data_IF_835381806265
#
_entry.id   IF_835381806265
#
_cell.length_a   1.000
_cell.length_b   1.000
_cell.length_c   1.000
_cell.angle_alpha   90.00
_cell.angle_beta   90.00
_cell.angle_gamma   90.00
#
_symmetry.space_group_name_H-M   'P 1'
#
loop_
_entity.id
_entity.type
_entity.pdbx_description
1 polymer ?
#
# COMPACT_ATOMS: atom_id res chain seq x y z
N UNK A 1 2.32 -29.59 11.52
CA UNK A 1 2.18 -28.32 11.96
C UNK A 1 0.38 -27.73 12.36
N UNK A 2 -0.49 -28.23 13.52
CA UNK A 2 -1.51 -28.52 13.27
C UNK A 2 -1.78 -26.63 13.00
N UNK A 3 -3.07 -26.56 11.63
CA UNK A 3 -4.14 -25.30 11.70
C UNK A 3 -5.17 -25.79 12.51
N UNK A 4 -5.54 -24.90 13.14
CA UNK A 4 -6.86 -24.95 14.09
C UNK A 4 -8.31 -25.40 13.36
N UNK A 5 -8.75 -25.80 14.21
CA UNK A 5 -10.54 -26.48 13.53
C UNK A 5 -11.51 -25.53 13.66
N UNK A 6 -11.05 -24.66 13.34
CA UNK A 6 -12.26 -23.34 12.93
C UNK A 6 -11.23 -22.71 11.61
N UNK A 7 -12.10 -23.08 10.42
CA UNK A 7 -11.96 -22.30 9.29
C UNK A 7 -13.16 -21.18 9.14
N UNK A 8 -12.55 -20.28 10.34
CA UNK A 8 -12.95 -18.70 10.43
C UNK A 8 -12.13 -17.85 9.06
N UNK A 9 -12.34 -18.28 8.16
CA UNK A 9 -12.20 -17.34 7.10
C UNK A 9 -12.32 -15.75 7.87
N UNK A 10 -10.89 -15.21 7.63
CA UNK A 10 -10.83 -13.75 8.44
C UNK A 10 -11.85 -13.13 7.61
N UNK A 11 -13.00 -12.62 8.44
CA UNK A 11 -13.75 -11.98 7.67
C UNK A 11 -12.99 -10.62 7.29
N UNK A 12 -13.74 -9.82 6.51
CA UNK A 12 -13.36 -8.44 6.19
C UNK A 12 -13.46 -7.74 7.34
N UNK A 13 -12.59 -6.24 8.01
CA UNK A 13 -12.77 -5.99 8.92
C UNK A 13 -12.36 -4.46 8.31
N UNK A 14 -12.57 -3.54 9.37
CA UNK A 14 -11.75 -1.92 9.42
C UNK A 14 -11.08 -2.23 10.27
N UNK A 15 -10.02 -1.41 10.10
CA UNK A 15 -8.97 -0.48 11.70
C UNK A 15 -9.62 0.45 12.11
N UNK A 16 -9.59 -0.05 13.63
CA UNK A 16 -9.77 1.08 14.34
C UNK A 16 -9.10 2.81 14.45
N UNK A 17 -9.27 3.70 14.29
CA UNK A 17 -8.92 4.89 14.23
C UNK A 17 -7.80 5.07 15.04
N UNK A 18 -7.19 4.34 16.11
CA UNK A 18 -6.02 4.38 16.82
C UNK A 18 -5.21 3.61 16.33
N UNK A 19 -5.13 2.64 15.47
CA UNK A 19 -4.42 1.73 14.63
C UNK A 19 -4.08 2.09 12.90
N UNK A 20 -5.13 2.65 12.80
CA UNK A 20 -4.65 4.33 11.63
C UNK A 20 -3.87 5.29 11.74
N UNK A 21 -3.63 5.77 12.72
CA UNK A 21 -2.56 6.54 12.76
C UNK A 21 -1.42 5.54 13.06
N UNK A 22 -1.44 4.41 14.26
CA UNK A 22 -0.07 3.83 14.08
C UNK A 22 0.55 3.26 12.88
N UNK A 23 -0.65 2.80 11.96
CA UNK A 23 0.03 2.82 10.20
C UNK A 23 0.32 3.82 9.46
N UNK A 24 0.28 5.00 9.84
CA UNK A 24 0.56 6.21 9.14
C UNK A 24 2.06 6.50 9.83
N UNK A 25 1.75 6.44 11.18
CA UNK A 25 2.97 7.14 11.93
C UNK A 25 4.11 5.48 11.50
N UNK A 26 4.03 4.85 11.59
CA UNK A 26 4.98 3.39 10.70
C UNK A 26 5.55 3.57 9.12
N UNK A 27 4.69 4.15 8.26
CA UNK A 27 4.58 4.18 7.33
C UNK A 27 5.78 5.57 6.77
N UNK A 28 5.11 6.52 7.85
CA UNK A 28 6.40 7.90 7.83
C UNK A 28 7.20 7.24 8.12
N UNK A 29 7.98 6.62 9.20
CA UNK A 29 8.60 6.64 9.98
C UNK A 29 9.74 5.84 8.83
N UNK A 30 9.08 4.59 8.68
CA UNK A 30 9.59 3.66 7.05
C UNK A 30 10.44 4.44 6.21
N UNK A 31 9.54 5.61 5.49
CA UNK A 31 9.99 6.33 4.35
C UNK A 31 11.04 7.08 4.79
N UNK A 32 11.18 7.59 5.75
CA UNK A 32 12.44 8.69 6.60
C UNK A 32 13.38 7.76 6.82
N UNK A 33 13.31 6.14 6.97
CA UNK A 33 14.57 5.62 7.44
C UNK A 33 15.06 5.14 6.30
N UNK A 34 14.45 4.69 5.17
CA UNK A 34 14.38 4.14 4.09
C UNK A 34 15.31 5.21 3.58
N UNK A 35 14.63 6.03 3.01
CA UNK A 35 15.08 7.27 2.26
C UNK A 35 16.64 7.59 2.25
N UNK A 36 16.66 7.60 3.91
CA UNK A 36 17.92 8.08 4.62
C UNK A 36 18.97 7.06 4.19
N UNK A 37 18.59 5.97 4.42
CA UNK A 37 19.13 4.88 4.17
C UNK A 37 19.87 4.69 2.57
N UNK A 38 19.05 4.80 1.67
CA UNK A 38 19.43 5.13 0.22
C UNK A 38 19.68 6.30 -0.49
N UNK A 39 19.54 7.43 0.35
CA UNK A 39 20.50 8.35 0.01
C UNK A 39 21.80 8.75 0.32
N UNK A 40 22.31 8.33 1.37
CA UNK A 40 23.79 7.65 2.27
C UNK A 40 24.49 7.14 1.22
N UNK A 41 24.30 5.98 0.20
CA UNK A 41 24.52 5.07 -0.27
C UNK A 41 24.59 5.66 -2.00
N UNK A 42 24.19 6.58 -2.42
CA UNK A 42 24.17 6.79 -3.67
C UNK A 42 23.80 8.35 -4.09
N UNK A 43 24.78 8.73 -4.45
CA UNK A 43 25.28 10.52 -5.07
C UNK A 43 23.97 10.89 -5.86
N UNK A 44 23.56 10.16 -6.40
CA UNK A 44 22.68 10.92 -7.88
C UNK A 44 21.40 9.98 -7.74
N UNK A 45 21.02 9.66 -6.39
CA UNK A 45 19.82 9.14 -6.71
C UNK A 45 18.46 9.87 -6.49
N UNK A 46 18.06 10.53 -7.68
CA UNK A 46 16.57 11.40 -7.79
C UNK A 46 15.36 10.81 -7.16
N UNK A 47 14.60 11.15 -6.55
CA UNK A 47 13.06 11.05 -6.17
C UNK A 47 13.19 10.12 -5.14
N UNK A 48 14.12 9.54 -4.65
CA UNK A 48 14.36 8.60 -3.60
C UNK A 48 13.36 8.21 -2.61
N UNK A 49 13.31 9.99 -1.76
CA UNK A 49 12.13 9.42 -0.80
C UNK A 49 10.83 9.51 -1.73
N UNK A 50 10.55 9.85 -2.71
CA UNK A 50 9.38 9.38 -3.19
C UNK A 50 9.28 8.23 -3.25
N UNK A 51 10.19 7.49 -3.96
CA UNK A 51 10.08 5.96 -4.32
C UNK A 51 10.11 5.09 -2.63
N UNK A 52 10.84 5.78 -2.05
CA UNK A 52 10.62 4.98 -0.73
C UNK A 52 9.48 4.76 -0.17
N UNK A 53 8.63 6.00 -0.13
CA UNK A 53 7.28 6.46 0.13
C UNK A 53 6.27 5.39 -0.18
N UNK A 54 6.66 4.84 -1.52
CA UNK A 54 5.64 3.93 -2.62
C UNK A 54 5.91 2.67 -1.66
N UNK A 55 7.14 2.37 -1.82
CA UNK A 55 7.83 1.24 -1.13
C UNK A 55 7.46 1.12 0.57
N UNK A 56 7.57 1.91 1.15
CA UNK A 56 6.92 1.52 2.43
C UNK A 56 5.34 1.51 2.96
N UNK A 57 4.44 2.25 1.86
CA UNK A 57 2.98 1.90 1.79
C UNK A 57 3.15 0.56 0.74
N UNK A 58 3.53 -0.04 0.36
CA UNK A 58 3.30 -1.33 -0.63
C UNK A 58 3.40 -2.12 0.42
N UNK A 59 4.69 -1.94 1.43
CA UNK A 59 4.90 -3.19 2.83
C UNK A 59 3.60 -2.77 3.67
N UNK A 60 3.16 -2.28 3.95
CA UNK A 60 1.80 -1.65 5.23
C UNK A 60 0.53 -1.83 4.39
N UNK A 61 0.37 -1.56 2.93
CA UNK A 61 -0.84 -2.14 1.92
C UNK A 61 -0.71 -4.10 2.23
N UNK A 62 0.34 -4.32 2.01
CA UNK A 62 0.14 -6.05 1.91
C UNK A 62 0.43 -6.74 3.12
N UNK A 63 0.61 -5.82 4.48
CA UNK A 63 0.01 -6.75 5.46
C UNK A 63 -1.13 -6.11 6.18
N UNK A 64 -1.51 -5.10 5.70
CA UNK A 64 -3.36 -5.04 6.10
C UNK A 64 -3.71 -5.81 5.52
N UNK A 65 -3.94 -6.57 4.02
CA UNK A 65 -4.09 -7.14 2.84
C UNK A 65 -4.49 -8.34 3.53
N UNK A 66 -3.34 -9.04 3.72
CA UNK A 66 -2.81 -9.80 5.03
C UNK A 66 -3.92 -10.51 5.90
N UNK A 67 -4.34 -9.41 6.24
CA UNK A 67 -5.20 -9.06 7.33
C UNK A 67 -6.80 -9.09 7.19
N UNK A 68 -6.87 -8.86 6.00
CA UNK A 68 -8.44 -8.48 5.13
C UNK A 68 -9.16 -7.54 5.92
N UNK A 69 -7.62 -6.34 6.02
CA UNK A 69 -8.14 -5.01 6.23
C UNK A 69 -8.82 -4.17 5.31
N UNK A 70 -9.56 -3.56 4.88
CA UNK A 70 -10.34 -2.47 4.04
C UNK A 70 -9.48 -1.52 3.51
N UNK A 71 -8.82 -0.65 4.80
CA UNK A 71 -8.17 0.16 4.74
C UNK A 71 -6.30 -0.29 3.83
N UNK A 72 -6.50 -1.73 3.36
CA UNK A 72 -5.56 -1.66 2.61
C UNK A 72 -5.60 -1.35 1.07
N UNK A 73 -6.67 -0.97 0.27
CA UNK A 73 -7.26 -0.69 -0.71
C UNK A 73 -6.93 0.75 -1.02
N UNK A 74 -7.03 1.67 0.07
CA UNK A 74 -6.68 2.91 0.17
C UNK A 74 -5.26 3.15 -0.33
N UNK A 75 -4.41 2.33 0.36
CA UNK A 75 -2.88 2.51 0.29
C UNK A 75 -2.50 2.11 -0.81
N UNK A 76 -3.38 1.04 -1.71
CA UNK A 76 -2.94 0.91 -2.81
C UNK A 76 -3.04 1.79 -3.71
N UNK A 77 -4.52 2.49 -3.92
CA UNK A 77 -4.98 2.82 -4.56
C UNK A 77 -4.02 4.79 -4.42
N UNK A 78 -4.01 5.63 -3.44
CA UNK A 78 -3.64 6.71 -3.23
C UNK A 78 -1.86 6.82 -3.16
N UNK A 79 -1.45 6.06 -1.92
CA UNK A 79 0.29 6.07 -1.93
C UNK A 79 0.92 5.52 -2.65
N UNK A 80 0.64 4.01 -3.16
CA UNK A 80 0.97 3.41 -3.84
C UNK A 80 0.49 3.73 -5.77
N UNK A 81 -0.08 3.28 -6.37
CA UNK A 81 -0.76 3.89 -7.19
C UNK A 81 -0.65 5.07 -8.01
N UNK A 82 -1.45 6.68 -7.21
CA UNK A 82 -1.55 7.58 -7.76
C UNK A 82 0.37 8.48 -7.42
N UNK A 83 0.63 7.80 -6.49
CA UNK A 83 1.87 7.95 -6.46
C UNK A 83 3.25 7.87 -7.61
N UNK A 84 3.22 6.36 -7.67
CA UNK A 84 3.90 5.54 -8.25
C UNK A 84 4.03 6.22 -10.01
N UNK A 85 2.49 6.02 -10.46
CA UNK A 85 2.08 7.11 -12.17
C UNK A 85 2.92 8.25 -11.91
N UNK A 86 2.55 9.52 -11.24
CA UNK A 86 3.48 10.53 -11.09
C UNK A 86 4.86 10.88 -10.96
N UNK A 87 5.23 9.58 -10.38
CA UNK A 87 7.02 8.98 -10.60
C UNK A 87 7.46 8.53 -12.16
N UNK A 88 6.52 7.97 -12.65
CA UNK A 88 6.75 7.25 -13.87
C UNK A 88 6.53 8.15 -15.12
N UNK A 89 5.44 8.80 -14.67
CA UNK A 89 5.60 10.32 -15.67
C UNK A 89 6.33 11.13 -15.75
N UNK A 90 7.23 11.33 -14.47
CA UNK A 90 8.48 12.71 -14.31
C UNK A 90 9.53 11.77 -14.44
N UNK A 91 9.73 10.58 -14.64
CA UNK A 91 10.90 9.89 -14.83
C UNK A 91 10.89 9.24 -16.39
N UNK A 92 9.73 9.51 -17.17
CA UNK A 92 8.90 9.23 -18.83
C UNK A 92 9.07 8.02 -18.94
N UNK A 93 9.06 6.94 -18.34
CA UNK A 93 8.59 5.80 -18.16
C UNK A 93 7.36 5.19 -18.20
N UNK A 94 6.81 5.34 -19.53
CA UNK A 94 5.17 5.78 -19.59
C UNK A 94 4.67 4.56 -19.64
N UNK A 95 5.76 3.48 -20.12
CA UNK A 95 5.06 1.98 -20.18
C UNK A 95 4.48 1.48 -18.66
N UNK A 96 5.70 1.83 -17.61
CA UNK A 96 5.69 1.91 -15.72
C UNK A 96 4.03 2.22 -15.95
N UNK A 97 3.83 3.75 -16.21
CA UNK A 97 2.88 4.62 -15.67
C UNK A 97 1.77 3.66 -16.33
N UNK A 98 1.74 3.53 -17.52
CA UNK A 98 0.65 2.83 -18.14
C UNK A 98 -0.33 1.54 -17.13
N UNK A 99 0.92 0.52 -16.68
CA UNK A 99 0.75 -0.02 -16.23
C UNK A 99 0.13 0.07 -14.46
N UNK A 100 0.75 0.81 -13.72
CA UNK A 100 0.02 1.53 -12.52
C UNK A 100 -1.27 1.98 -12.38
N UNK A 101 -1.72 2.75 -13.80
CA UNK A 101 -2.95 3.13 -14.48
C UNK A 101 -4.26 1.66 -13.75
N UNK A 102 -3.54 0.27 -14.27
CA UNK A 102 -4.43 -0.74 -15.03
C UNK A 102 -4.48 -1.45 -13.38
N UNK A 103 -3.26 -1.55 -12.63
CA UNK A 103 -3.25 -2.07 -10.96
C UNK A 103 -4.15 -0.81 -10.17
N UNK A 104 -4.39 0.45 -10.67
CA UNK A 104 -5.04 1.24 -9.99
C UNK A 104 -6.89 0.78 -9.80
N UNK A 105 -7.18 0.89 -11.47
CA UNK A 105 -8.38 0.33 -11.95
C UNK A 105 -8.66 -1.11 -10.94
N UNK A 106 -8.01 -2.17 -10.68
CA UNK A 106 -7.81 -3.55 -10.15
C UNK A 106 -8.51 -2.29 -8.32
N UNK A 107 -7.39 -2.06 -8.01
CA UNK A 107 -7.25 -1.70 -6.85
C UNK A 107 -8.90 -0.67 -6.29
N UNK A 108 -9.05 -0.44 -7.19
CA UNK A 108 -10.64 0.49 -7.06
C UNK A 108 -11.79 -0.82 -7.20
N UNK A 109 -11.81 -1.73 -7.75
CA UNK A 109 -12.59 -3.00 -8.13
C UNK A 109 -12.76 -3.94 -6.96
N UNK A 110 -11.02 -4.02 -6.61
CA UNK A 110 -10.81 -4.47 -5.12
C UNK A 110 -11.84 -3.84 -3.74
N UNK A 111 -11.46 -2.68 -3.92
CA UNK A 111 -12.14 -1.72 -2.64
C UNK A 111 -13.49 -1.97 -2.42
N UNK A 112 -14.01 -1.27 -4.14
CA UNK A 112 -15.75 -1.80 -4.34
C UNK A 112 -15.81 -3.44 -3.94
N UNK A 113 -15.72 -4.33 -4.08
CA UNK A 113 -15.86 -5.30 -4.04
C UNK A 113 -15.99 -5.91 -2.36
N UNK A 114 -14.89 -5.48 -1.58
CA UNK A 114 -14.76 -5.33 -0.16
C UNK A 114 -15.72 -4.56 0.76
N UNK A 115 -15.93 -3.41 0.37
CA UNK A 115 -16.74 -2.62 1.05
C UNK A 115 -18.38 -3.43 0.95
N UNK A 116 -18.72 -3.67 -0.36
CA UNK A 116 -19.85 -4.84 -0.79
C UNK A 116 -19.88 -5.86 0.42
N UNK A 117 -18.96 -6.70 0.81
CA UNK A 117 -18.60 -7.77 1.87
C UNK A 117 -18.51 -7.74 2.58
N UNK A 118 -18.21 -6.12 2.96
CA UNK A 118 -18.05 -5.94 4.69
C UNK A 118 -19.61 -5.81 5.18
N UNK A 119 -20.20 -6.66 6.76
CA UNK A 119 -21.24 -6.48 6.91
C UNK A 119 -22.39 -7.63 5.91
N UNK A 120 -21.64 -8.42 5.66
CA UNK A 120 -22.81 -9.62 5.28
C UNK A 120 -22.82 -10.95 6.06
N UNK A 121 -23.99 -10.92 7.08
CA UNK A 121 -23.47 -11.83 7.72
C UNK A 121 -23.02 -13.64 7.49
#
# INVERSE_FOLDING_TARGET
TRGGEDHTELEVSRLSWSERATAAALLVGATVALGWLLDAGWDDALYTYWDASIVAASVVAMFLLSRKKVESWWLWIGPVNVSAIGLYLATEAYMFAALYCLFLVMAVVGLARWQRAVGRP
#
